data_IF_543789677418
#
_entry.id   IF_543789677418
#
_cell.length_a   1.000
_cell.length_b   1.000
_cell.length_c   1.000
_cell.angle_alpha   90.00
_cell.angle_beta   90.00
_cell.angle_gamma   90.00
#
_symmetry.space_group_name_H-M   'P 1'
#
loop_
_entity.id
_entity.type
_entity.pdbx_description
1 polymer ?
#
# COMPACT_ATOMS: atom_id res chain seq x y z
N UNK A 1 4.70 -5.84 -46.57
CA UNK A 1 5.66 -5.34 -45.39
C UNK A 1 4.94 -5.19 -44.03
N UNK A 2 4.67 -6.25 -43.35
CA UNK A 2 3.51 -6.84 -42.35
C UNK A 2 4.90 -6.27 -41.20
N UNK A 3 4.62 -5.25 -40.54
CA UNK A 3 4.65 -4.90 -39.02
C UNK A 3 4.69 -5.61 -38.21
N UNK A 4 4.99 -6.64 -37.71
CA UNK A 4 4.68 -7.30 -36.18
C UNK A 4 4.72 -6.08 -35.41
N UNK A 5 3.33 -6.17 -34.80
CA UNK A 5 3.22 -5.37 -33.33
C UNK A 5 3.92 -6.10 -32.56
N UNK A 6 4.93 -5.27 -31.78
CA UNK A 6 5.62 -6.19 -30.58
C UNK A 6 4.73 -6.75 -29.12
N UNK A 7 4.81 -7.82 -29.30
CA UNK A 7 4.03 -8.38 -27.82
C UNK A 7 4.07 -7.50 -26.71
N UNK A 8 2.96 -7.02 -25.96
CA UNK A 8 2.66 -6.06 -24.98
C UNK A 8 2.83 -7.21 -23.89
N UNK A 9 3.00 -8.32 -23.44
CA UNK A 9 3.48 -8.98 -22.22
C UNK A 9 5.21 -8.91 -22.32
N UNK A 10 5.80 -8.55 -23.50
CA UNK A 10 7.38 -8.12 -23.04
C UNK A 10 7.21 -7.09 -22.97
N UNK A 11 6.93 -6.07 -22.85
CA UNK A 11 7.04 -4.30 -22.35
C UNK A 11 6.90 -4.48 -20.51
N UNK A 12 6.35 -5.44 -20.59
CA UNK A 12 6.12 -5.58 -18.92
C UNK A 12 7.24 -6.31 -18.01
N UNK A 13 8.57 -6.65 -18.45
CA UNK A 13 9.53 -7.49 -18.03
C UNK A 13 10.53 -6.05 -17.36
N UNK A 14 10.63 -4.93 -18.45
CA UNK A 14 11.26 -3.94 -17.50
C UNK A 14 10.97 -2.73 -17.20
N UNK A 15 9.81 -2.74 -16.78
CA UNK A 15 9.50 -1.84 -16.17
C UNK A 15 10.28 -1.77 -14.87
N UNK A 16 10.86 -0.40 -14.56
CA UNK A 16 11.91 0.09 -13.19
C UNK A 16 11.23 0.21 -12.29
N UNK A 17 11.78 -1.35 -11.54
CA UNK A 17 10.15 -1.35 -10.54
C UNK A 17 10.91 -0.35 -9.20
N UNK A 18 10.47 0.36 -8.76
CA UNK A 18 10.76 1.32 -7.08
C UNK A 18 10.89 0.30 -6.58
N UNK A 19 12.28 0.24 -6.31
CA UNK A 19 12.77 -0.51 -5.06
C UNK A 19 13.29 0.37 -4.24
N UNK A 20 12.71 0.93 -3.09
CA UNK A 20 13.08 1.44 -2.09
C UNK A 20 14.11 0.43 -1.10
N UNK A 21 15.39 0.82 -1.50
CA UNK A 21 16.87 -0.41 -1.29
C UNK A 21 16.43 -0.17 0.67
N UNK A 22 15.33 0.38 1.04
CA UNK A 22 15.37 0.75 2.71
C UNK A 22 14.37 -0.42 3.16
N UNK A 23 13.24 -0.87 2.50
CA UNK A 23 12.54 -2.11 2.49
C UNK A 23 13.43 -3.54 2.93
N UNK A 24 13.11 -4.26 3.71
CA UNK A 24 13.39 -5.71 3.60
C UNK A 24 12.68 -6.56 2.63
N UNK A 25 13.58 -7.99 1.90
CA UNK A 25 13.11 -8.40 1.19
C UNK A 25 12.03 -8.77 1.52
N UNK A 26 11.47 -9.48 2.80
CA UNK A 26 10.38 -9.84 3.49
C UNK A 26 9.07 -8.26 3.34
N UNK A 27 9.35 -7.24 3.90
CA UNK A 27 8.73 -6.08 3.55
C UNK A 27 7.95 -5.94 1.98
N UNK A 28 9.17 -6.01 1.47
CA UNK A 28 8.60 -5.98 -0.47
C UNK A 28 7.46 -7.14 -0.25
N UNK A 29 7.72 -8.45 -0.55
CA UNK A 29 7.02 -9.49 -0.21
C UNK A 29 5.65 -9.21 0.27
N UNK A 30 5.53 -9.04 1.18
CA UNK A 30 4.53 -8.86 2.06
C UNK A 30 3.69 -7.43 1.44
N UNK A 31 4.44 -6.45 1.01
CA UNK A 31 3.27 -5.33 0.14
C UNK A 31 3.21 -5.55 -0.62
N UNK A 32 3.44 -6.53 -2.11
CA UNK A 32 3.36 -7.26 -2.98
C UNK A 32 1.96 -7.94 -2.82
N UNK A 33 1.66 -8.83 -1.72
CA UNK A 33 0.51 -9.95 -1.33
C UNK A 33 -0.69 -8.58 -1.06
N UNK A 34 -0.21 -7.96 -0.15
CA UNK A 34 -1.14 -6.59 0.55
C UNK A 34 -1.87 -6.42 -0.34
N UNK A 35 -1.16 -5.61 -1.34
CA UNK A 35 -1.50 -4.54 -3.06
C UNK A 35 -2.79 -5.62 -4.13
N UNK A 36 -1.91 -7.08 -3.85
CA UNK A 36 -2.55 -7.88 -5.04
C UNK A 36 -4.42 -8.59 -4.52
N UNK A 37 -4.15 -8.56 -3.28
CA UNK A 37 -4.99 -9.16 -1.70
C UNK A 37 -6.12 -8.27 -2.21
N UNK A 38 -6.06 -6.75 -1.53
CA UNK A 38 -6.97 -5.47 -1.92
C UNK A 38 -7.59 -5.18 -2.83
N UNK A 39 -6.60 -5.74 -3.91
CA UNK A 39 -7.00 -5.16 -5.39
C UNK A 39 -8.19 -6.18 -6.01
N UNK A 40 -7.82 -7.94 -5.78
CA UNK A 40 -8.56 -8.88 -6.50
C UNK A 40 -9.62 -8.92 -5.31
N UNK A 41 -9.57 -9.11 -4.03
CA UNK A 41 -11.18 -9.67 -3.26
C UNK A 41 -12.08 -8.54 -3.09
N UNK A 42 -11.13 -6.99 -3.16
CA UNK A 42 -11.81 -5.70 -2.42
C UNK A 42 -12.10 -4.76 -3.28
N UNK A 43 -11.43 -4.88 -4.50
CA UNK A 43 -11.75 -3.97 -5.73
C UNK A 43 -11.10 -2.59 -5.45
N UNK A 44 -9.90 -3.21 -4.49
CA UNK A 44 -9.49 -1.24 -4.39
C UNK A 44 -8.33 -0.76 -5.41
N UNK A 45 -7.86 0.82 -5.23
CA UNK A 45 -6.77 1.01 -6.02
C UNK A 45 -5.87 1.04 -5.25
N UNK A 46 -4.36 0.26 -5.53
CA UNK A 46 -3.56 0.42 -4.49
C UNK A 46 -2.10 1.05 -4.43
N UNK A 47 -1.80 2.03 -3.89
CA UNK A 47 -0.53 2.88 -3.85
C UNK A 47 0.66 2.13 -2.94
N UNK A 48 1.32 2.34 -3.27
CA UNK A 48 2.79 1.95 -2.45
C UNK A 48 3.40 3.42 -2.07
N UNK A 49 4.31 3.27 -1.05
CA UNK A 49 4.90 4.63 -0.67
C UNK A 49 4.17 6.02 -0.51
N UNK A 50 3.23 6.11 -0.15
CA UNK A 50 2.24 7.06 -0.33
C UNK A 50 2.74 8.23 1.03
N UNK A 51 3.42 9.70 0.77
CA UNK A 51 3.77 10.30 1.41
C UNK A 51 2.51 11.23 1.84
N UNK A 52 2.42 11.71 3.05
CA UNK A 52 1.40 11.70 4.08
C UNK A 52 1.60 13.69 4.67
N UNK A 53 0.96 14.17 4.92
CA UNK A 53 1.00 15.69 5.03
C UNK A 53 1.26 15.72 6.51
N UNK A 54 1.65 14.78 7.18
CA UNK A 54 2.81 14.95 8.17
C UNK A 54 4.25 14.23 7.87
N UNK A 55 4.22 14.48 7.27
CA UNK A 55 5.74 13.90 6.92
C UNK A 55 5.70 12.28 6.75
N UNK A 56 5.09 11.68 6.83
CA UNK A 56 5.32 10.11 7.02
C UNK A 56 5.35 9.87 5.44
N UNK A 57 5.09 7.93 5.79
CA UNK A 57 5.03 7.61 4.39
C UNK A 57 4.59 6.36 5.11
N UNK A 58 3.24 6.35 4.31
CA UNK A 58 2.17 4.91 4.49
C UNK A 58 2.67 4.15 3.31
N UNK A 59 3.41 2.75 3.84
CA UNK A 59 3.38 1.45 3.10
C UNK A 59 2.72 1.28 1.81
N UNK A 60 1.49 0.82 2.24
CA UNK A 60 0.41 0.91 1.18
C UNK A 60 -0.78 1.32 1.38
N UNK A 61 -1.53 2.24 0.94
CA UNK A 61 -2.64 2.63 1.00
C UNK A 61 -3.96 2.38 -0.16
N UNK A 62 -4.80 2.07 0.27
CA UNK A 62 -6.10 1.67 -0.38
C UNK A 62 -7.02 2.95 -1.09
N UNK A 63 -7.62 2.88 -2.03
CA UNK A 63 -8.76 3.58 -2.23
C UNK A 63 -9.72 2.97 -2.74
N UNK A 64 -10.85 2.49 -2.18
CA UNK A 64 -11.88 1.52 -2.46
C UNK A 64 -12.95 2.53 -3.61
N UNK A 65 -14.18 1.60 -4.08
CA UNK A 65 -14.75 1.78 -4.90
C UNK A 65 -15.62 2.71 -4.31
N UNK A 66 -16.28 3.40 -3.27
CA UNK A 66 -16.54 4.42 -2.99
C UNK A 66 -16.21 5.44 -2.34
N UNK A 67 -14.92 5.39 -2.44
CA UNK A 67 -13.94 6.18 -1.76
C UNK A 67 -13.40 6.26 -0.22
N UNK A 68 -13.49 4.71 0.13
CA UNK A 68 -13.12 4.79 1.53
C UNK A 68 -11.53 4.76 1.06
N UNK A 69 -10.50 5.06 2.52
CA UNK A 69 -9.25 4.86 2.17
C UNK A 69 -8.85 4.16 3.57
N UNK A 70 -7.97 2.88 2.94
CA UNK A 70 -7.11 2.20 3.80
C UNK A 70 -5.98 2.48 3.97
N UNK A 71 -5.31 2.18 5.16
CA UNK A 71 -3.96 2.50 5.65
C UNK A 71 -3.52 0.83 5.89
N UNK A 72 -1.99 0.64 5.28
CA UNK A 72 -1.55 -0.90 5.69
C UNK A 72 -0.43 -0.04 6.22
N UNK A 73 0.23 -0.79 7.36
CA UNK A 73 1.64 -0.40 7.62
C UNK A 73 1.99 -2.04 7.60
N UNK A 74 3.12 -2.46 7.10
CA UNK A 74 3.90 -3.49 7.08
C UNK A 74 5.41 -3.45 8.24
N UNK A 75 4.46 -4.89 8.96
CA UNK A 75 5.51 -4.89 10.28
C UNK A 75 6.10 -6.52 9.48
N UNK A 76 7.49 -6.45 9.10
CA UNK A 76 7.96 -7.41 9.00
C UNK A 76 8.74 -8.43 9.91
N UNK A 77 9.02 -8.03 10.76
CA UNK A 77 9.65 -8.75 12.12
C UNK A 77 9.35 -8.04 13.53
N UNK A 78 9.35 -8.56 14.20
CA UNK A 78 9.02 -8.18 15.77
C UNK A 78 9.82 -6.67 16.48
N UNK A 79 10.81 -6.84 15.70
CA UNK A 79 11.85 -5.59 16.20
C UNK A 79 11.71 -4.18 15.49
N UNK A 80 10.93 -4.84 14.38
CA UNK A 80 10.21 -3.63 13.49
C UNK A 80 9.15 -3.03 14.20
N UNK A 81 8.02 -3.97 14.76
CA UNK A 81 7.19 -3.02 15.12
C UNK A 81 7.40 -2.97 16.49
N UNK A 82 8.59 -3.01 17.85
CA UNK A 82 8.68 -2.49 18.60
C UNK A 82 9.57 -1.32 18.59
N UNK A 83 10.17 -0.88 17.49
CA UNK A 83 10.51 0.03 17.41
C UNK A 83 9.45 1.30 16.94
N UNK A 84 8.59 1.19 16.31
CA UNK A 84 7.84 2.28 15.38
C UNK A 84 6.54 2.43 16.79
N UNK A 85 6.79 3.31 17.25
CA UNK A 85 5.47 4.00 18.30
C UNK A 85 4.14 5.16 17.49
N UNK A 86 4.98 5.02 16.16
CA UNK A 86 4.21 6.30 15.29
C UNK A 86 3.05 5.87 14.64
N UNK A 87 2.41 4.73 14.61
CA UNK A 87 1.11 4.25 13.95
C UNK A 87 0.26 5.00 13.79
N UNK A 88 -0.23 5.22 15.36
CA UNK A 88 -1.31 6.16 15.59
C UNK A 88 -1.64 7.53 14.55
N UNK A 89 -0.64 7.70 14.00
CA UNK A 89 -0.49 8.88 13.54
C UNK A 89 -0.88 9.35 11.60
N UNK A 90 -1.30 7.41 11.37
CA UNK A 90 -1.63 7.33 10.34
C UNK A 90 -3.28 6.75 10.42
N UNK A 91 -3.89 6.84 11.21
CA UNK A 91 -5.30 6.66 11.43
C UNK A 91 -6.07 8.11 11.25
N UNK A 92 -5.41 9.38 11.26
CA UNK A 92 -5.97 11.09 10.97
C UNK A 92 -6.02 10.66 8.78
N UNK A 93 -5.68 9.39 8.56
CA UNK A 93 -5.45 9.95 6.83
C UNK A 93 -6.24 8.72 6.60
N UNK A 94 -7.15 7.71 6.67
CA UNK A 94 -7.57 6.99 6.38
C UNK A 94 -9.20 6.25 7.45
N UNK A 95 -9.88 5.47 6.40
CA UNK A 95 -11.20 5.14 7.68
C UNK A 95 -10.95 3.81 8.27
N UNK A 96 -9.87 2.76 7.50
CA UNK A 96 -9.37 1.80 8.40
C UNK A 96 -7.79 1.77 8.34
N UNK A 97 -7.73 1.69 9.53
CA UNK A 97 -5.90 0.95 9.47
C UNK A 97 -5.65 -0.50 10.08
N UNK A 98 -4.81 -0.66 9.45
CA UNK A 98 -4.57 -2.31 9.25
C UNK A 98 -2.54 -2.36 8.86
N UNK A 99 -2.52 -3.09 9.99
CA UNK A 99 -1.14 -3.60 9.85
C UNK A 99 -1.30 -4.62 9.44
N UNK A 100 0.53 -5.45 8.27
CA UNK A 100 0.44 -6.26 8.09
C UNK A 100 1.61 -6.94 8.10
N UNK A 101 1.58 -8.03 8.08
CA UNK A 101 2.68 -9.19 8.37
C UNK A 101 2.77 -10.29 7.84
N UNK A 102 4.09 -11.05 7.44
CA UNK A 102 4.65 -12.15 6.80
C UNK A 102 3.81 -13.70 7.61
N UNK A 103 2.97 -14.44 7.02
CA UNK A 103 2.49 -15.51 7.58
C UNK A 103 3.22 -15.65 8.80
N UNK A 104 4.19 -16.52 8.94
CA UNK A 104 5.40 -16.57 9.81
C UNK A 104 5.91 -15.90 11.22
N UNK A 105 5.34 -14.76 11.36
CA UNK A 105 4.99 -13.82 12.38
C UNK A 105 3.83 -13.77 13.16
N UNK A 106 4.15 -14.70 14.66
CA UNK A 106 2.98 -13.98 15.92
C UNK A 106 2.26 -13.12 15.60
N UNK A 107 1.24 -13.45 15.06
CA UNK A 107 -0.17 -12.35 15.23
C UNK A 107 -0.68 -11.83 16.61
N UNK A 108 -0.46 -12.11 17.58
CA UNK A 108 -0.65 -12.25 18.90
C UNK A 108 0.30 -10.67 19.60
N UNK A 109 1.64 -10.41 18.76
CA UNK A 109 2.20 -9.09 18.88
C UNK A 109 1.74 -7.77 18.74
N UNK A 110 0.51 -8.03 17.66
CA UNK A 110 0.00 -6.92 17.41
C UNK A 110 -1.02 -6.26 18.49
N UNK A 111 -1.61 -5.28 18.22
CA UNK A 111 -2.97 -4.60 18.81
C UNK A 111 -3.65 -5.49 18.85
N UNK A 112 -4.81 -5.81 20.08
CA UNK A 112 -6.22 -6.55 19.60
C UNK A 112 -7.15 -5.72 19.15
N UNK A 113 -7.40 -4.43 18.80
CA UNK A 113 -8.25 -3.37 18.67
C UNK A 113 -7.84 -2.86 17.27
N UNK A 114 -6.53 -3.56 16.53
CA UNK A 114 -6.13 -2.65 15.26
C UNK A 114 -6.28 -3.96 14.51
N UNK A 115 -6.71 -3.56 12.62
CA UNK A 115 -6.60 -4.12 11.68
C UNK A 115 -5.61 -5.44 11.71
N UNK A 116 -5.42 -6.09 11.11
CA UNK A 116 -4.26 -7.20 10.70
C UNK A 116 -4.39 -7.87 9.73
N UNK A 117 -3.37 -7.69 8.52
CA UNK A 117 -3.39 -8.61 7.29
C UNK A 117 -2.76 -9.83 7.11
N UNK A 118 -2.74 -10.72 6.71
CA UNK A 118 -1.34 -11.74 6.99
C UNK A 118 -0.93 -11.73 5.27
N UNK A 119 -0.10 -11.45 5.12
CA UNK A 119 0.26 -11.53 3.51
C UNK A 119 1.53 -12.27 3.07
N UNK A 120 1.32 -12.82 1.85
CA UNK A 120 2.84 -13.37 1.21
C UNK A 120 2.97 -12.62 0.41
N UNK A 121 4.00 -13.42 -0.94
CA UNK A 121 4.25 -12.66 -2.10
C UNK A 121 3.32 -12.34 -3.22
N UNK A 122 1.98 -13.28 -3.09
CA UNK A 122 1.38 -13.79 -3.95
C UNK A 122 -0.38 -13.71 -3.56
N UNK A 123 -0.78 -13.30 -2.12
CA UNK A 123 -2.00 -12.95 -1.66
C UNK A 123 -2.23 -12.57 0.08
N UNK A 124 -3.21 -12.32 0.34
CA UNK A 124 -3.39 -12.07 1.72
C UNK A 124 -4.44 -12.52 2.07
N UNK A 125 -4.84 -12.00 3.04
CA UNK A 125 -6.20 -12.50 4.58
C UNK A 125 -6.05 -11.19 5.31
N UNK A 126 -7.44 -11.16 5.70
CA UNK A 126 -7.77 -10.03 6.62
C UNK A 126 -7.75 -10.80 7.79
N UNK A 127 -6.84 -11.21 8.62
CA UNK A 127 -6.99 -11.84 10.10
C UNK A 127 -7.93 -11.29 11.09
N UNK A 128 -7.93 -9.99 10.92
CA UNK A 128 -8.64 -9.41 11.93
C UNK A 128 -9.53 -7.92 11.38
N UNK A 129 -10.18 -7.39 11.16
CA UNK A 129 -10.99 -6.20 10.59
C UNK A 129 -10.69 -5.11 11.44
N UNK A 130 -9.93 -4.07 10.50
CA UNK A 130 -10.22 -2.82 11.55
C UNK A 130 -10.92 -2.20 11.94
N UNK A 131 -11.41 -1.09 13.21
CA UNK A 131 -12.80 -0.39 13.41
C UNK A 131 -12.56 1.06 11.82
N UNK A 132 -13.39 1.09 12.19
CA UNK A 132 -13.70 2.47 11.44
C UNK A 132 -13.74 4.07 12.09
N UNK A 133 -13.24 4.36 11.49
CA UNK A 133 -12.88 5.92 12.01
C UNK A 133 -13.23 6.73 10.25
N UNK A 134 -14.45 7.01 9.93
CA UNK A 134 -14.60 7.86 8.74
C UNK A 134 -14.01 9.04 8.89
N UNK A 135 -13.59 9.45 7.73
CA UNK A 135 -12.94 10.09 7.22
C UNK A 135 -13.38 11.07 7.41
N UNK A 136 -13.22 13.04 8.21
CA UNK A 136 -13.73 14.10 7.68
C UNK A 136 -13.98 14.64 6.07
N UNK A 137 -15.10 14.88 5.57
CA UNK A 137 -15.17 15.15 4.25
C UNK A 137 -13.93 16.12 3.43
N UNK A 138 -13.56 17.13 4.58
CA UNK A 138 -12.27 18.13 3.65
C UNK A 138 -11.14 17.01 3.85
N UNK A 139 -10.86 16.36 4.77
CA UNK A 139 -9.86 15.38 5.28
C UNK A 139 -9.73 14.29 3.73
N UNK A 140 -11.10 13.85 3.60
CA UNK A 140 -11.23 13.10 2.71
C UNK A 140 -11.08 13.48 1.12
N UNK A 141 -11.59 14.62 0.68
CA UNK A 141 -11.00 15.66 -0.30
C UNK A 141 -9.98 15.61 -0.49
N UNK A 142 -9.01 16.03 0.20
CA UNK A 142 -7.77 16.43 0.34
C UNK A 142 -6.84 15.08 0.03
N UNK A 143 -7.16 13.95 0.39
CA UNK A 143 -6.35 12.60 0.27
C UNK A 143 -6.96 12.20 -1.37
N UNK A 144 -8.05 12.18 -1.93
CA UNK A 144 -8.36 11.74 -3.09
C UNK A 144 -7.80 12.36 -4.35
N UNK A 145 -7.73 14.12 -3.87
CA UNK A 145 -6.89 15.14 -5.05
C UNK A 145 -5.10 14.96 -4.87
N UNK A 146 -4.56 14.09 -3.95
CA UNK A 146 -3.25 13.89 -3.51
C UNK A 146 -3.15 12.47 -4.23
N UNK A 147 -3.67 11.76 -4.09
CA UNK A 147 -3.94 10.30 -4.79
C UNK A 147 -4.25 10.60 -6.34
N UNK A 148 -4.98 11.00 -6.66
CA UNK A 148 -5.47 11.81 -8.19
C UNK A 148 -3.95 12.11 -9.04
N UNK A 149 -3.49 13.25 -8.55
CA UNK A 149 -1.95 14.02 -8.53
C UNK A 149 -1.24 12.47 -8.55
N UNK A 150 -0.67 12.35 -7.43
CA UNK A 150 0.66 10.62 -7.34
C UNK A 150 0.46 9.48 -8.50
N UNK A 151 -0.75 9.50 -8.30
CA UNK A 151 -1.07 8.35 -9.52
C UNK A 151 -0.95 8.66 -11.01
N UNK A 152 -1.32 10.33 -11.13
CA UNK A 152 -0.97 11.17 -12.92
C UNK A 152 0.86 11.48 -12.94
N UNK A 153 1.84 11.42 -11.98
CA UNK A 153 2.80 12.01 -11.49
C UNK A 153 3.62 10.27 -11.37
N UNK A 154 3.06 9.73 -11.59
CA UNK A 154 4.03 7.99 -11.34
C UNK A 154 3.68 7.90 -12.64
N UNK A 155 2.77 7.75 -13.55
CA UNK A 155 2.16 7.15 -14.69
C UNK A 155 3.06 8.13 -15.58
N UNK A 156 3.42 9.42 -15.37
CA UNK A 156 4.02 10.10 -16.23
C UNK A 156 5.32 9.36 -16.17
N UNK A 157 5.91 9.32 -15.09
CA UNK A 157 7.64 9.01 -14.94
C UNK A 157 7.74 7.82 -15.57
N UNK A 158 7.05 6.77 -15.84
CA UNK A 158 6.84 5.47 -16.64
C UNK A 158 6.88 6.18 -17.98
N UNK A 159 6.12 6.97 -18.31
CA UNK A 159 6.17 6.89 -20.16
C UNK A 159 7.04 7.99 -20.42
N UNK A 160 7.49 8.90 -19.19
CA UNK A 160 8.70 9.65 -19.89
C UNK A 160 9.92 10.15 -18.86
N UNK A 161 10.37 8.78 -18.57
CA UNK A 161 11.32 8.95 -17.59
C UNK A 161 12.84 9.79 -17.97
N UNK A 162 12.72 10.74 -19.09
CA UNK A 162 14.01 11.24 -19.19
C UNK A 162 13.83 13.01 -18.75
N UNK A 163 12.68 13.04 -18.26
CA UNK A 163 11.98 14.26 -17.96
C UNK A 163 12.42 14.72 -16.61
N UNK A 164 13.39 14.34 -15.61
CA UNK A 164 14.17 14.89 -14.40
C UNK A 164 15.40 15.36 -15.09
#
# INVERSE_FOLDING_TARGET
>A
MSGLCPNPLLLMADLPQIVDLRQSPTALRVQRGVMRFLRQAHDFCCFAEVPLANGRRADVLGLGPKGEIWIVEIKSSLVDFQVDRKWPHYKEFCDRFFFAKPPELDPDIFPADEGLIAADGHDGAILRMAGEEALPPARRKAMLLKLARLGADRIHTLMDPNEL
#
